data_IF_058514991148
#
_entry.id   IF_058514991148
#
_cell.length_a   1.000
_cell.length_b   1.000
_cell.length_c   1.000
_cell.angle_alpha   90.00
_cell.angle_beta   90.00
_cell.angle_gamma   90.00
#
_symmetry.space_group_name_H-M   'P 1'
#
loop_
_entity.id
_entity.type
_entity.pdbx_description
1 polymer ?
#
# COMPACT_ATOMS: atom_id res chain seq x y z
N UNK A 1 -5.28 -16.07 -8.89
CA UNK A 1 -4.58 -15.35 -7.60
C UNK A 1 -4.97 -13.96 -8.36
N UNK A 2 -5.66 -13.19 -7.23
CA UNK A 2 -6.62 -12.03 -7.66
C UNK A 2 -5.88 -10.66 -6.99
N UNK A 3 -5.00 -9.88 -7.86
CA UNK A 3 -4.40 -8.64 -7.49
C UNK A 3 -4.60 -7.38 -7.31
N UNK A 4 -4.38 -7.00 -6.49
CA UNK A 4 -5.33 -5.44 -6.13
C UNK A 4 -4.04 -4.70 -6.43
N UNK A 5 -3.34 -3.60 -7.71
CA UNK A 5 -2.64 -3.04 -7.44
C UNK A 5 -3.00 -1.67 -6.43
N UNK A 6 -1.73 -1.05 -5.60
CA UNK A 6 -2.01 -0.21 -4.75
C UNK A 6 -1.09 0.92 -5.14
N UNK A 7 -1.16 2.06 -5.40
CA UNK A 7 0.09 3.52 -5.47
C UNK A 7 -0.17 3.60 -3.38
N UNK A 8 0.80 3.60 -3.21
CA UNK A 8 1.42 4.28 -1.64
C UNK A 8 2.27 5.61 -1.70
N UNK A 9 2.10 6.56 -1.06
CA UNK A 9 2.94 7.80 -0.57
C UNK A 9 2.94 7.60 0.52
N UNK A 10 4.56 7.38 0.62
CA UNK A 10 5.41 8.19 1.84
C UNK A 10 6.12 8.82 2.25
N UNK A 11 6.93 9.38 3.32
CA UNK A 11 7.76 10.36 3.68
C UNK A 11 9.13 9.41 4.42
N UNK A 12 9.86 9.94 4.32
CA UNK A 12 11.59 9.81 5.39
C UNK A 12 10.44 9.02 6.62
N UNK A 13 11.20 7.96 7.35
CA UNK A 13 10.61 7.32 8.23
C UNK A 13 9.44 6.39 7.89
N UNK A 14 9.35 6.08 7.34
CA UNK A 14 8.46 5.61 6.79
C UNK A 14 6.42 5.85 7.06
N UNK A 15 6.07 7.14 6.99
CA UNK A 15 4.92 6.95 7.78
C UNK A 15 3.96 7.50 6.35
N UNK A 16 2.93 6.78 6.21
CA UNK A 16 2.53 6.66 4.92
C UNK A 16 1.13 7.78 4.86
N UNK A 17 0.99 8.12 3.72
CA UNK A 17 0.37 9.70 3.92
C UNK A 17 -0.73 9.81 2.60
N UNK A 18 -0.71 8.65 1.58
CA UNK A 18 -1.59 8.19 0.95
C UNK A 18 -1.59 6.73 0.57
N UNK A 19 -2.57 6.31 0.42
CA UNK A 19 -3.22 5.07 -0.42
C UNK A 19 -4.45 4.77 -1.16
N UNK A 20 -3.95 4.68 -2.81
CA UNK A 20 -4.86 4.54 -3.88
C UNK A 20 -4.58 3.49 -4.72
N UNK A 21 -6.18 2.77 -4.38
CA UNK A 21 -6.00 1.82 -5.54
C UNK A 21 -5.87 1.98 -7.01
N UNK A 22 -5.11 1.34 -7.86
CA UNK A 22 -4.86 1.81 -9.44
C UNK A 22 -6.22 0.86 -9.73
N UNK A 23 -6.54 1.42 -11.31
CA UNK A 23 -7.00 0.29 -12.40
C UNK A 23 -6.44 -1.31 -12.20
N UNK A 24 -7.54 -1.94 -12.67
CA UNK A 24 -6.95 -3.16 -12.65
C UNK A 24 -7.12 -4.09 -11.07
N UNK A 25 -7.61 -3.17 -10.09
CA UNK A 25 -7.81 -4.02 -9.00
C UNK A 25 -9.28 -4.66 -9.37
N UNK A 26 -9.68 -5.59 -8.97
CA UNK A 26 -10.32 -6.71 -9.14
C UNK A 26 -11.65 -6.65 -8.10
N UNK A 27 -11.45 -5.59 -7.11
CA UNK A 27 -12.05 -6.09 -5.76
C UNK A 27 -12.98 -5.00 -6.18
N UNK A 28 -14.53 -5.72 -5.40
CA UNK A 28 -15.61 -4.54 -4.79
C UNK A 28 -14.90 -2.65 -4.14
N UNK A 29 -16.09 -1.66 -3.97
CA UNK A 29 -16.08 -0.70 -3.58
C UNK A 29 -15.62 -1.01 -1.87
N UNK A 30 -15.93 -1.92 -0.87
CA UNK A 30 -16.42 -2.49 0.39
C UNK A 30 -14.78 -3.11 0.54
N UNK A 31 -14.45 -3.92 -0.28
CA UNK A 31 -13.20 -4.49 -0.16
C UNK A 31 -11.86 -3.55 -0.58
N UNK A 32 -12.01 -2.94 -1.54
CA UNK A 32 -11.32 -1.88 -2.08
C UNK A 32 -10.73 -0.83 -0.63
N UNK A 33 -12.13 -0.13 -0.05
CA UNK A 33 -12.04 0.52 1.29
C UNK A 33 -11.23 -0.03 2.18
N UNK A 34 -11.38 -1.71 2.42
CA UNK A 34 -10.71 -2.09 3.23
C UNK A 34 -9.05 -2.36 3.48
N UNK A 35 -8.71 -2.74 2.03
CA UNK A 35 -7.34 -2.45 1.85
C UNK A 35 -6.80 -1.55 1.79
N UNK A 36 -7.35 0.07 1.23
CA UNK A 36 -6.88 1.00 1.98
C UNK A 36 -6.47 1.69 3.33
N UNK A 37 -7.90 1.52 3.82
CA UNK A 37 -7.69 1.35 5.34
C UNK A 37 -6.15 0.29 6.38
N UNK A 38 -6.75 -0.54 5.55
CA UNK A 38 -5.12 -1.87 6.07
C UNK A 38 -3.65 -0.87 5.55
N UNK A 39 -3.62 -0.65 4.33
CA UNK A 39 -2.08 0.32 3.97
C UNK A 39 -2.16 1.38 5.13
N UNK A 40 -3.38 2.40 5.22
CA UNK A 40 -3.57 3.36 6.26
C UNK A 40 -2.44 2.64 7.60
N UNK A 41 -3.49 1.28 8.29
CA UNK A 41 -3.27 1.19 9.29
C UNK A 41 -1.72 1.12 9.92
N UNK A 42 -0.77 0.08 8.43
CA UNK A 42 0.37 -0.51 8.58
C UNK A 42 1.25 0.43 8.31
N UNK A 43 0.76 1.88 8.45
CA UNK A 43 2.06 3.18 8.77
C UNK A 43 2.51 3.00 10.46
N UNK A 44 3.56 3.40 10.34
CA UNK A 44 5.05 3.75 9.61
C UNK A 44 5.58 2.32 8.54
N UNK A 45 5.76 2.52 7.48
CA UNK A 45 5.72 0.90 6.78
C UNK A 45 7.95 0.94 7.19
N UNK A 46 8.16 0.20 7.47
CA UNK A 46 9.48 -0.07 7.74
C UNK A 46 10.33 0.29 6.57
N UNK A 47 11.52 1.15 7.75
CA UNK A 47 12.31 2.46 7.05
C UNK A 47 14.02 1.94 7.48
N UNK A 48 13.78 1.68 8.89
CA UNK A 48 15.01 1.37 9.54
C UNK A 48 15.41 0.14 8.71
N UNK A 49 16.84 0.60 8.49
CA UNK A 49 17.71 -0.99 7.24
C UNK A 49 16.76 -0.63 6.14
N UNK A 50 16.07 -0.38 5.26
CA UNK A 50 15.97 -0.20 4.40
C UNK A 50 16.08 1.23 3.35
N UNK A 51 16.84 2.46 4.40
CA UNK A 51 17.11 3.81 4.10
C UNK A 51 17.57 4.31 2.40
N UNK A 52 18.49 3.15 1.91
CA UNK A 52 18.90 3.03 0.82
C UNK A 52 18.07 3.09 -0.19
N UNK A 53 17.46 1.81 -0.02
CA UNK A 53 16.29 2.04 -1.19
C UNK A 53 14.80 2.58 -1.05
N UNK A 54 14.97 3.70 -0.48
CA UNK A 54 13.53 4.30 0.18
C UNK A 54 13.02 4.76 -0.97
N UNK A 55 12.11 4.90 -1.28
CA UNK A 55 11.33 5.29 -2.44
C UNK A 55 10.21 6.13 -1.67
N UNK A 56 9.58 7.48 -2.19
CA UNK A 56 8.40 8.44 -1.59
C UNK A 56 6.99 7.61 -2.62
N UNK A 57 7.40 7.07 -3.21
CA UNK A 57 5.76 6.37 -4.46
C UNK A 57 6.56 4.78 -4.53
N UNK A 58 5.68 3.70 -4.02
CA UNK A 58 5.60 2.51 -4.20
C UNK A 58 4.11 1.83 -4.45
N UNK A 59 4.37 1.21 -5.59
CA UNK A 59 3.44 0.34 -6.35
C UNK A 59 3.07 -1.07 -5.29
N UNK A 60 2.01 -1.42 -5.02
CA UNK A 60 2.70 -2.80 -4.15
C UNK A 60 1.49 -3.62 -4.81
N UNK A 61 1.30 -4.83 -5.07
CA UNK A 61 0.47 -5.82 -5.08
C UNK A 61 -0.23 -6.21 -3.80
N UNK A 62 -1.61 -6.23 -3.69
CA UNK A 62 -2.42 -6.79 -2.54
C UNK A 62 -2.89 -8.11 -3.07
N UNK A 63 -2.36 -8.81 -1.86
CA UNK A 63 -3.08 -10.28 -1.86
C UNK A 63 -3.65 -10.67 -0.86
N UNK A 64 -4.46 -11.46 -0.65
CA UNK A 64 -5.44 -11.87 0.65
C UNK A 64 -4.72 -13.34 0.30
N UNK A 65 -3.62 -13.60 1.35
CA UNK A 65 -3.41 -14.90 1.62
C UNK A 65 -4.37 -15.88 2.60
N UNK A 66 -5.15 -16.54 1.89
CA UNK A 66 -6.26 -17.59 2.43
C UNK A 66 -5.50 -18.93 3.63
#
# INVERSE_FOLDING_TARGET
>A
HVICPIRIMQIPGGKVISATILPGCPYDEVARHSVEAAVLRASPLPYQGFESVFSSELTLNFKVDQ
#
